data_IF_063031265884
#
_entry.id   IF_063031265884
#
_cell.length_a   1.000
_cell.length_b   1.000
_cell.length_c   1.000
_cell.angle_alpha   90.00
_cell.angle_beta   90.00
_cell.angle_gamma   90.00
#
_symmetry.space_group_name_H-M   'P 1'
#
loop_
_entity.id
_entity.type
_entity.pdbx_description
1 polymer ?
#
# COMPACT_ATOMS: atom_id res chain seq x y z
N UNK A 1 17.65 -8.42 -61.57
CA UNK A 1 17.03 -9.44 -61.14
C UNK A 1 17.94 -9.73 -59.52
N UNK A 2 18.20 -9.05 -58.37
CA UNK A 2 18.68 -10.00 -57.28
C UNK A 2 17.83 -9.85 -56.06
N UNK A 3 17.77 -11.39 -55.73
CA UNK A 3 16.75 -11.59 -54.80
C UNK A 3 17.64 -11.67 -53.36
N UNK A 4 17.66 -11.02 -52.46
CA UNK A 4 18.43 -11.36 -50.79
C UNK A 4 17.10 -11.71 -50.04
N UNK A 5 17.83 -12.45 -49.34
CA UNK A 5 16.41 -13.22 -48.50
C UNK A 5 16.56 -12.35 -46.87
N UNK A 6 15.39 -12.89 -46.70
CA UNK A 6 15.42 -12.21 -45.07
C UNK A 6 15.88 -13.09 -44.13
N UNK A 7 16.47 -12.21 -43.60
CA UNK A 7 16.73 -12.76 -41.66
C UNK A 7 16.27 -12.05 -41.12
N UNK A 8 14.76 -12.58 -40.19
CA UNK A 8 14.55 -12.49 -38.80
C UNK A 8 15.07 -12.61 -37.78
N UNK A 9 15.77 -11.93 -37.16
CA UNK A 9 16.30 -11.45 -36.18
C UNK A 9 15.01 -12.23 -35.14
N UNK A 10 15.26 -13.40 -34.61
CA UNK A 10 13.84 -13.50 -33.47
C UNK A 10 15.03 -13.22 -32.04
N UNK A 11 15.02 -11.90 -31.75
CA UNK A 11 15.85 -11.72 -30.60
C UNK A 11 14.65 -12.57 -29.28
N UNK A 12 14.94 -13.79 -29.33
CA UNK A 12 14.44 -14.12 -27.88
C UNK A 12 14.65 -13.12 -26.29
N UNK A 13 13.76 -12.44 -26.13
CA UNK A 13 13.92 -11.72 -25.03
C UNK A 13 13.74 -13.36 -23.84
N UNK A 14 14.71 -13.16 -23.32
CA UNK A 14 14.34 -14.18 -21.86
C UNK A 14 14.21 -13.03 -20.88
N UNK A 15 12.90 -13.34 -20.39
CA UNK A 15 11.98 -12.62 -19.44
C UNK A 15 12.68 -13.36 -18.11
N UNK A 16 13.81 -12.74 -17.95
CA UNK A 16 14.08 -13.02 -16.52
C UNK A 16 13.31 -13.27 -15.50
N UNK A 17 12.18 -13.81 -14.93
CA UNK A 17 11.18 -13.88 -14.10
C UNK A 17 12.11 -13.98 -12.80
N UNK A 18 12.32 -12.77 -12.25
CA UNK A 18 12.28 -12.62 -10.69
C UNK A 18 11.52 -13.21 -10.11
N UNK A 19 12.10 -14.31 -9.03
CA UNK A 19 11.12 -15.28 -8.35
C UNK A 19 10.17 -13.87 -6.99
N UNK A 20 9.53 -14.28 -7.09
CA UNK A 20 8.40 -12.94 -6.12
C UNK A 20 9.36 -13.30 -4.75
N UNK A 21 9.76 -11.95 -3.55
CA UNK A 21 10.05 -12.20 -3.22
C UNK A 21 9.26 -13.15 -1.36
N UNK A 22 10.83 -14.06 -0.46
CA UNK A 22 9.56 -14.25 0.47
C UNK A 22 9.07 -13.80 1.68
N UNK A 23 8.17 -14.11 2.15
CA UNK A 23 7.44 -13.63 3.34
C UNK A 23 8.91 -12.77 4.27
N UNK A 24 9.70 -13.52 4.36
CA UNK A 24 10.68 -13.18 5.52
C UNK A 24 11.17 -12.01 4.59
N UNK A 25 11.81 -11.66 3.46
CA UNK A 25 12.36 -10.67 2.43
C UNK A 25 11.92 -9.55 3.06
N UNK A 26 10.25 -9.69 2.34
CA UNK A 26 9.44 -8.16 2.62
C UNK A 26 9.52 -7.88 4.28
N UNK A 27 9.28 -8.90 5.18
CA UNK A 27 9.30 -8.13 6.19
C UNK A 27 10.81 -7.87 6.92
N UNK A 28 11.99 -8.35 6.85
CA UNK A 28 13.45 -7.70 6.99
C UNK A 28 13.07 -5.87 5.81
N UNK A 29 12.77 -6.30 4.96
CA UNK A 29 12.22 -4.84 4.28
C UNK A 29 11.33 -3.71 4.96
N UNK A 30 11.01 -4.31 5.68
CA UNK A 30 9.71 -3.26 5.95
C UNK A 30 10.91 -1.98 7.13
N UNK A 31 10.75 -0.89 6.48
CA UNK A 31 11.14 0.52 7.09
C UNK A 31 10.62 1.65 7.35
N UNK A 32 9.11 1.75 6.94
CA UNK A 32 8.43 2.83 7.23
C UNK A 32 6.52 2.08 7.48
N UNK A 33 6.15 2.96 8.65
CA UNK A 33 4.99 2.77 8.60
C UNK A 33 3.97 4.05 8.21
N UNK A 34 3.52 3.66 7.46
CA UNK A 34 2.20 4.74 6.60
C UNK A 34 0.89 4.52 7.51
N UNK A 35 0.66 6.07 7.47
CA UNK A 35 -0.69 6.15 8.64
C UNK A 35 -1.99 6.97 7.27
N UNK A 36 -3.01 6.64 7.38
CA UNK A 36 -3.98 6.80 6.39
C UNK A 36 -5.25 7.12 7.39
N UNK A 37 -6.14 8.43 7.06
CA UNK A 37 -7.22 8.59 7.53
C UNK A 37 -8.35 8.22 7.11
N UNK A 38 -9.37 7.01 7.39
CA UNK A 38 -10.52 6.68 7.39
C UNK A 38 -11.85 7.34 7.62
N UNK A 39 -12.40 7.61 6.63
CA UNK A 39 -13.50 8.24 6.98
C UNK A 39 -14.99 6.79 7.00
N UNK A 40 -15.75 6.13 7.72
CA UNK A 40 -16.55 5.74 7.74
C UNK A 40 -18.00 6.20 7.53
N UNK A 41 -18.97 5.42 6.97
CA UNK A 41 -20.54 5.36 7.05
C UNK A 41 -20.71 5.34 8.25
N UNK A 42 -21.83 5.79 8.14
CA UNK A 42 -22.92 4.88 9.17
C UNK A 42 -23.03 3.26 9.49
N UNK A 43 -22.74 2.36 8.58
CA UNK A 43 -22.12 1.57 8.29
C UNK A 43 -20.72 0.69 8.66
N UNK A 44 -20.09 1.81 9.10
CA UNK A 44 -18.84 1.07 9.03
C UNK A 44 -18.11 0.78 8.06
N UNK A 45 -18.54 0.94 6.93
CA UNK A 45 -18.22 1.15 5.55
C UNK A 45 -16.83 2.76 5.26
N UNK A 46 -15.93 2.63 4.61
CA UNK A 46 -14.77 3.38 4.41
C UNK A 46 -15.58 4.40 3.26
N UNK A 47 -15.43 5.61 3.67
CA UNK A 47 -16.25 5.87 2.58
C UNK A 47 -15.32 6.78 1.70
N UNK A 48 -14.08 7.86 2.12
CA UNK A 48 -13.11 8.30 2.42
C UNK A 48 -11.92 7.38 3.00
N UNK A 49 -10.67 7.03 2.08
CA UNK A 49 -9.14 6.98 2.89
C UNK A 49 -8.37 7.82 1.90
N UNK A 50 -7.73 8.13 2.74
CA UNK A 50 -6.23 8.89 2.73
C UNK A 50 -5.29 8.95 2.79
N UNK A 51 -3.83 9.47 2.08
CA UNK A 51 -2.96 9.42 3.16
C UNK A 51 -2.51 10.28 4.19
N UNK A 52 -2.16 10.29 5.30
CA UNK A 52 -1.74 11.18 6.13
C UNK A 52 -0.39 11.78 6.62
N UNK A 53 0.24 10.51 6.67
CA UNK A 53 2.13 10.79 7.16
C UNK A 53 2.69 9.88 6.72
N UNK A 54 3.77 9.79 7.31
CA UNK A 54 4.84 8.24 7.52
C UNK A 54 5.72 8.56 8.26
N UNK A 55 5.89 7.13 9.47
CA UNK A 55 6.46 7.18 10.18
C UNK A 55 7.90 6.36 10.63
N UNK A 56 8.88 6.59 10.74
CA UNK A 56 10.10 5.68 10.54
C UNK A 56 10.39 4.86 11.24
N UNK A 57 10.36 3.33 10.89
CA UNK A 57 10.54 2.12 11.66
C UNK A 57 11.08 2.07 12.53
N UNK A 58 12.55 2.25 12.77
CA UNK A 58 13.56 2.70 13.73
C UNK A 58 13.29 3.20 14.89
N UNK A 59 12.92 4.53 14.45
CA UNK A 59 12.70 5.81 15.47
C UNK A 59 11.64 6.01 15.60
N UNK A 60 10.30 5.40 15.04
CA UNK A 60 8.74 5.90 15.36
C UNK A 60 8.52 6.75 15.19
N UNK A 61 9.56 7.71 14.55
CA UNK A 61 9.05 8.90 14.72
C UNK A 61 8.49 9.71 13.12
N UNK A 62 7.53 10.39 13.05
CA UNK A 62 7.30 10.91 11.89
C UNK A 62 8.68 11.17 10.81
N UNK A 63 8.03 11.03 9.80
CA UNK A 63 9.02 11.02 8.69
C UNK A 63 8.70 11.92 7.41
N UNK A 64 8.51 13.11 7.66
CA UNK A 64 8.19 14.03 6.67
C UNK A 64 8.41 13.87 5.25
N UNK A 65 9.58 13.73 4.87
CA UNK A 65 10.46 13.64 3.76
C UNK A 65 9.96 12.41 2.78
N UNK A 66 9.68 11.10 3.45
CA UNK A 66 9.31 10.12 2.54
C UNK A 66 7.87 9.94 2.45
N UNK A 67 7.62 9.81 0.97
CA UNK A 67 6.18 9.95 0.14
C UNK A 67 6.12 8.50 -0.32
N UNK A 68 5.38 7.59 0.49
CA UNK A 68 5.41 6.56 -0.52
C UNK A 68 4.68 6.53 -1.94
N UNK A 69 4.66 6.08 -3.18
CA UNK A 69 3.90 6.22 -4.18
C UNK A 69 2.31 5.93 -4.41
N UNK A 70 1.83 6.47 -5.02
CA UNK A 70 0.83 6.57 -5.33
C UNK A 70 -0.34 5.18 -5.64
N UNK A 71 0.63 4.34 -6.39
CA UNK A 71 0.15 2.93 -6.65
C UNK A 71 0.11 2.39 -5.17
N UNK A 72 0.95 2.29 -4.22
CA UNK A 72 1.39 2.05 -2.66
C UNK A 72 -0.20 2.70 -1.81
N UNK A 73 -0.25 4.25 -2.03
CA UNK A 73 -1.35 4.56 -1.41
C UNK A 73 -2.62 3.89 -1.85
N UNK A 74 -3.06 3.67 -3.26
CA UNK A 74 -4.30 3.16 -3.99
C UNK A 74 -4.25 1.83 -3.37
N UNK A 75 -3.83 1.14 -3.05
CA UNK A 75 -3.54 -0.69 -2.70
C UNK A 75 -3.58 -0.47 -1.32
N UNK A 76 -3.27 0.29 -0.49
CA UNK A 76 -3.40 0.48 1.01
C UNK A 76 -4.97 0.88 1.14
N UNK A 77 -5.08 1.76 0.37
CA UNK A 77 -6.76 2.29 0.72
C UNK A 77 -7.76 1.17 0.03
N UNK A 78 -7.50 0.35 -1.15
CA UNK A 78 -8.52 -1.20 -1.50
C UNK A 78 -8.58 -1.97 -0.86
N UNK A 79 -7.18 -2.30 0.42
CA UNK A 79 -7.12 -3.15 1.74
C UNK A 79 -8.18 -2.76 2.72
N UNK A 80 -7.97 -1.21 3.29
CA UNK A 80 -8.57 -0.52 3.89
C UNK A 80 -10.22 -0.35 4.05
N UNK A 81 -10.34 0.09 2.86
CA UNK A 81 -11.68 0.07 2.39
C UNK A 81 -12.79 -1.34 2.59
N UNK A 82 -11.97 -2.80 2.89
CA UNK A 82 -12.62 -3.96 2.83
C UNK A 82 -12.74 -4.25 4.31
N UNK A 83 -12.20 -3.09 5.32
CA UNK A 83 -12.61 -3.59 6.29
C UNK A 83 -13.84 -2.87 7.19
N UNK A 84 -14.47 -3.41 8.43
CA UNK A 84 -15.43 -3.01 9.14
C UNK A 84 -14.70 -2.05 10.07
N UNK A 85 -15.32 -0.48 10.06
CA UNK A 85 -14.48 0.59 10.32
C UNK A 85 -15.69 0.66 12.15
N UNK A 86 -15.16 1.08 13.23
CA UNK A 86 -16.08 1.47 14.50
C UNK A 86 -16.64 3.02 14.49
N UNK A 87 -17.52 2.95 14.30
CA UNK A 87 -17.97 4.53 14.36
C UNK A 87 -17.87 5.50 15.15
N UNK A 88 -17.30 6.48 15.37
CA UNK A 88 -17.28 7.69 16.29
C UNK A 88 -17.81 8.71 16.14
N UNK A 89 -18.17 9.34 16.72
CA UNK A 89 -19.23 10.78 16.54
C UNK A 89 -18.51 11.69 17.58
N UNK A 90 -18.42 13.17 16.90
CA UNK A 90 -17.92 14.31 18.01
C UNK A 90 -19.39 14.52 18.54
N UNK A 91 -19.37 15.96 19.87
CA UNK A 91 -20.18 16.00 20.37
C UNK A 91 -21.83 16.53 19.56
N UNK A 92 -20.93 17.36 18.39
CA UNK A 92 -22.45 17.75 17.41
C UNK A 92 -22.43 16.70 16.42
N UNK A 93 -22.46 15.27 16.37
CA UNK A 93 -22.91 14.15 15.54
C UNK A 93 -22.14 13.85 14.51
N UNK A 94 -21.19 14.02 14.11
CA UNK A 94 -20.25 14.05 12.79
C UNK A 94 -19.52 13.27 12.72
N UNK A 95 -19.78 11.98 11.94
CA UNK A 95 -18.45 11.22 12.12
C UNK A 95 -17.02 11.62 12.21
N UNK A 96 -16.11 10.76 12.92
CA UNK A 96 -14.89 11.00 13.45
C UNK A 96 -14.12 10.42 12.25
N UNK A 97 -13.00 10.59 11.71
CA UNK A 97 -12.06 9.60 10.92
C UNK A 97 -11.18 9.32 12.04
N UNK A 98 -10.79 7.84 11.48
CA UNK A 98 -9.84 7.04 12.42
C UNK A 98 -8.88 6.64 11.27
N UNK A 99 -7.96 6.72 11.98
CA UNK A 99 -6.41 6.69 11.43
C UNK A 99 -5.81 5.01 11.78
N UNK A 100 -5.37 4.68 10.99
CA UNK A 100 -4.75 3.25 10.76
C UNK A 100 -3.47 3.18 9.89
N UNK A 101 -2.63 2.11 9.82
CA UNK A 101 -0.95 2.28 9.48
C UNK A 101 -1.24 1.12 8.30
N UNK A 102 -0.58 0.72 7.16
CA UNK A 102 0.20 0.25 6.57
C UNK A 102 1.43 -0.19 6.62
N UNK A 103 2.29 -1.17 6.55
CA UNK A 103 3.68 -0.40 6.36
C UNK A 103 4.05 -0.83 4.97
N UNK A 104 5.45 -0.25 5.10
CA UNK A 104 6.00 -0.05 3.52
C UNK A 104 6.99 -0.50 3.93
N UNK A 105 7.60 -1.74 2.79
CA UNK A 105 8.84 -2.44 2.47
C UNK A 105 9.36 -1.97 1.07
N UNK A 106 10.59 -1.67 0.97
CA UNK A 106 11.40 -1.65 0.30
C UNK A 106 11.49 -2.73 -0.86
N UNK A 107 10.99 -4.23 -0.52
CA UNK A 107 11.29 -4.99 -1.35
C UNK A 107 10.04 -5.07 -1.99
N UNK A 108 8.73 -4.61 -2.07
CA UNK A 108 8.11 -4.44 -2.74
C UNK A 108 7.02 -2.95 -2.62
N UNK A 109 7.85 -2.08 -3.00
CA UNK A 109 7.25 -0.70 -2.48
C UNK A 109 5.85 -0.27 -3.16
N UNK A 110 5.60 -0.54 -4.00
CA UNK A 110 3.99 -0.37 -4.59
C UNK A 110 2.56 -1.58 -3.68
N UNK A 111 3.29 -2.46 -2.74
CA UNK A 111 2.08 -3.26 -2.28
C UNK A 111 2.28 -3.11 -0.63
N UNK A 112 1.12 -2.30 -0.07
CA UNK A 112 0.60 -2.20 1.26
C UNK A 112 0.62 -3.45 2.07
N UNK A 113 0.50 -3.48 3.51
CA UNK A 113 1.11 -4.53 4.28
C UNK A 113 0.30 -4.23 5.51
N UNK A 114 -1.00 -4.19 5.29
CA UNK A 114 -2.21 -3.33 6.39
C UNK A 114 -2.27 -4.46 7.20
N UNK A 115 -2.66 -4.27 8.70
CA UNK A 115 -2.78 -5.48 10.01
C UNK A 115 -4.29 -6.07 9.19
N UNK A 116 -4.37 -7.21 9.79
CA UNK A 116 -5.92 -7.42 9.85
C UNK A 116 -6.09 -7.57 11.37
N UNK A 117 -6.97 -6.52 12.03
CA UNK A 117 -6.96 -6.10 13.02
C UNK A 117 -8.03 -6.99 13.09
N UNK A 118 -8.37 -8.26 14.13
CA UNK A 118 -9.36 -9.03 14.49
C UNK A 118 -10.36 -7.80 15.14
N UNK A 119 -11.93 -8.34 14.63
CA UNK A 119 -13.12 -7.76 15.47
C UNK A 119 -12.87 -7.90 17.01
N UNK A 120 -12.50 -7.58 17.24
CA UNK A 120 -12.99 -7.59 19.32
C UNK A 120 -14.83 -7.30 19.64
#
# INVERSE_FOLDING_TARGET
>A
MRMYVAVAFLLVTTASLAADPTPEQVEAGVKKAVVFEVVPDLAGKATSCKYSMTQDRATNQPDPTFHPSDKYVTDACEKLRKRQWAVRRNTIGAVQPVYDYCQWSEVIPDNAICRVVPQQ
#
